data_IF_961818804690
#
_entry.id   IF_961818804690
#
_cell.length_a   1.000
_cell.length_b   1.000
_cell.length_c   1.000
_cell.angle_alpha   90.00
_cell.angle_beta   90.00
_cell.angle_gamma   90.00
#
_symmetry.space_group_name_H-M   'P 1'
#
loop_
_entity.id
_entity.type
_entity.pdbx_description
1 polymer ?
#
# COMPACT_ATOMS: atom_id res chain seq x y z
N UNK A 1 8.26 -1.03 1.74
CA UNK A 1 6.89 -0.68 1.35
C UNK A 1 6.50 0.32 1.84
N UNK A 2 7.01 1.23 2.83
CA UNK A 2 6.80 2.58 4.06
C UNK A 2 6.46 3.69 3.24
N UNK A 3 7.30 3.57 2.14
CA UNK A 3 7.81 4.51 0.98
C UNK A 3 5.96 4.84 -0.19
N UNK A 4 5.08 3.87 0.58
CA UNK A 4 4.00 3.86 -0.30
C UNK A 4 2.96 4.73 0.67
N UNK A 5 3.26 4.81 1.68
CA UNK A 5 2.62 5.86 2.72
C UNK A 5 2.67 7.30 1.62
N UNK A 6 3.57 7.88 1.46
CA UNK A 6 4.20 8.97 0.74
C UNK A 6 2.75 9.62 -0.45
N UNK A 7 2.56 8.61 -0.84
CA UNK A 7 0.81 8.46 -1.77
C UNK A 7 -0.59 8.53 -1.07
N UNK A 8 -0.10 8.43 0.46
CA UNK A 8 -1.85 8.64 0.53
C UNK A 8 -1.99 10.43 1.22
N UNK A 9 -3.27 10.52 1.34
CA UNK A 9 -3.95 12.12 1.38
C UNK A 9 -3.09 12.42 2.96
N UNK A 10 -3.64 13.46 3.08
CA UNK A 10 -2.74 14.30 4.33
C UNK A 10 -3.99 14.05 5.28
N UNK A 11 -5.30 14.09 5.22
CA UNK A 11 -6.45 13.77 5.79
C UNK A 11 -6.44 12.31 6.48
N UNK A 12 -5.93 11.05 5.87
CA UNK A 12 -5.80 9.76 6.39
C UNK A 12 -4.64 9.64 7.60
N UNK A 13 -3.85 10.21 7.05
CA UNK A 13 -2.64 10.16 8.06
C UNK A 13 -2.70 11.03 9.70
N UNK A 14 -3.81 12.12 9.51
CA UNK A 14 -4.62 12.86 10.27
C UNK A 14 -5.21 12.19 11.24
N UNK A 15 -5.68 11.35 10.49
CA UNK A 15 -6.97 9.95 10.77
C UNK A 15 -6.26 8.90 12.20
N UNK A 16 -4.75 8.85 12.00
CA UNK A 16 -4.04 7.83 12.63
C UNK A 16 -3.36 9.51 13.84
N UNK A 17 -3.31 10.14 13.49
CA UNK A 17 -2.69 10.97 14.71
C UNK A 17 -1.47 11.77 14.57
N UNK A 18 -1.25 11.48 13.08
CA UNK A 18 -0.05 12.02 13.02
C UNK A 18 0.15 13.00 11.82
N UNK A 19 0.90 13.99 10.91
CA UNK A 19 1.40 14.72 10.20
C UNK A 19 1.79 13.96 9.09
N UNK A 20 0.87 14.28 7.56
CA UNK A 20 1.89 14.01 6.52
C UNK A 20 3.10 14.69 6.29
N UNK A 21 3.94 14.41 5.96
CA UNK A 21 5.55 14.79 5.80
C UNK A 21 5.50 15.62 4.79
N UNK A 22 5.07 15.58 3.70
CA UNK A 22 4.87 16.59 2.14
C UNK A 22 3.87 17.68 3.00
N UNK A 23 2.90 18.08 3.89
CA UNK A 23 2.05 18.94 4.26
C UNK A 23 0.49 18.46 4.67
N UNK A 24 -0.16 19.09 5.33
CA UNK A 24 -1.35 18.48 5.77
C UNK A 24 -2.61 18.55 4.62
N UNK A 25 -2.55 19.36 3.75
CA UNK A 25 -2.85 19.25 2.76
C UNK A 25 -2.67 18.21 1.52
N UNK A 26 -1.53 17.41 1.47
CA UNK A 26 -1.19 16.84 0.55
C UNK A 26 -2.29 16.23 0.11
N UNK A 27 -2.49 16.22 -1.25
CA UNK A 27 -3.84 15.58 -1.85
C UNK A 27 -3.70 13.92 -2.00
N UNK A 28 -2.10 13.26 -2.18
CA UNK A 28 -1.71 11.58 -2.21
C UNK A 28 -1.12 11.74 -3.76
N UNK A 29 -1.29 10.80 -4.19
CA UNK A 29 -0.42 9.83 -5.34
C UNK A 29 0.22 11.56 -6.57
N UNK A 30 -1.46 12.03 -6.87
CA UNK A 30 -1.19 12.99 -7.90
C UNK A 30 -0.32 14.24 -7.46
N UNK A 31 -0.25 14.48 -6.37
CA UNK A 31 0.69 15.83 -5.82
C UNK A 31 2.25 15.25 -5.70
N UNK A 32 2.28 13.82 -5.86
CA UNK A 32 4.02 13.40 -5.80
C UNK A 32 4.56 13.90 -7.13
N UNK A 33 6.12 14.27 -6.91
CA UNK A 33 6.67 14.83 -7.79
C UNK A 33 8.00 13.53 -7.45
N UNK A 34 7.91 12.57 -8.41
CA UNK A 34 9.12 11.62 -7.53
C UNK A 34 10.66 11.98 -8.01
N UNK A 35 10.79 12.57 -8.90
CA UNK A 35 12.33 13.73 -9.36
C UNK A 35 12.36 14.69 -8.37
N UNK A 36 11.69 15.33 -7.39
CA UNK A 36 12.43 16.70 -6.35
C UNK A 36 12.94 15.47 -4.94
N UNK A 37 12.98 14.56 -4.99
CA UNK A 37 13.39 13.81 -3.82
C UNK A 37 14.96 12.53 -4.07
N UNK A 38 16.09 13.13 -3.36
CA UNK A 38 16.71 11.69 -3.44
C UNK A 38 16.42 10.30 -2.84
N UNK A 39 16.81 9.61 -2.71
CA UNK A 39 16.68 8.18 -2.49
C UNK A 39 16.65 8.45 -0.94
N UNK A 40 17.62 9.31 0.00
CA UNK A 40 17.92 9.39 1.88
C UNK A 40 16.52 10.02 2.19
N UNK A 41 16.04 11.37 1.21
CA UNK A 41 15.17 12.21 1.35
C UNK A 41 13.67 11.25 1.57
N UNK A 42 13.67 10.50 0.58
CA UNK A 42 12.45 9.20 0.14
C UNK A 42 12.27 8.56 1.45
N UNK A 43 13.41 7.96 1.89
CA UNK A 43 13.23 7.18 3.40
C UNK A 43 13.21 7.58 4.33
N UNK A 44 13.70 8.71 4.59
CA UNK A 44 13.35 9.48 5.75
C UNK A 44 11.69 9.97 6.01
N UNK A 45 11.56 11.03 4.74
CA UNK A 45 9.90 11.08 5.11
C UNK A 45 8.72 9.90 5.26
N UNK A 46 9.19 8.53 4.10
CA UNK A 46 8.55 7.64 4.36
C UNK A 46 8.75 6.70 6.17
N UNK A 47 9.66 6.82 6.69
CA UNK A 47 9.87 6.34 8.16
C UNK A 47 8.62 6.87 8.75
N UNK A 48 8.63 8.28 9.05
CA UNK A 48 7.73 8.55 10.07
C UNK A 48 5.78 7.97 9.74
N UNK A 49 5.91 7.19 8.74
CA UNK A 49 4.55 6.57 8.29
C UNK A 49 4.19 5.76 9.32
N UNK A 50 3.30 5.30 10.25
CA UNK A 50 3.03 4.43 11.26
C UNK A 50 2.56 3.34 10.45
N UNK A 51 2.62 1.87 11.01
CA UNK A 51 2.19 0.66 10.04
C UNK A 51 0.84 0.85 10.51
N UNK A 52 0.24 1.12 10.89
CA UNK A 52 -1.99 0.72 10.94
C UNK A 52 -1.96 1.42 9.21
N UNK A 53 -1.68 2.87 9.16
CA UNK A 53 -1.84 3.79 8.01
C UNK A 53 -1.95 2.69 7.06
N UNK A 54 -0.68 1.93 7.14
CA UNK A 54 -0.23 0.96 5.16
C UNK A 54 -1.44 -0.21 5.72
N UNK A 55 -1.58 -0.91 6.50
CA UNK A 55 -2.42 -1.25 6.80
C UNK A 55 -3.68 -1.61 6.50
N UNK A 56 -4.29 -0.06 6.90
CA UNK A 56 -5.49 0.26 6.11
C UNK A 56 -5.36 0.41 4.64
N UNK A 57 -4.61 0.77 4.18
CA UNK A 57 -4.33 1.25 2.44
C UNK A 57 -4.12 0.10 1.84
N UNK A 58 -3.49 -0.86 2.20
CA UNK A 58 -3.17 -2.53 1.24
C UNK A 58 -3.43 -3.27 1.65
N UNK A 59 -3.95 -3.99 0.69
CA UNK A 59 -4.03 -5.60 1.12
C UNK A 59 -3.04 -6.48 1.47
N UNK A 60 -2.77 -6.80 2.75
CA UNK A 60 -1.68 -7.67 3.64
C UNK A 60 -1.96 -8.36 4.39
N UNK A 61 -0.83 -9.12 4.42
CA UNK A 61 -1.01 -10.49 5.09
C UNK A 61 -0.61 -11.82 3.88
N UNK A 62 -0.96 -12.96 5.12
CA UNK A 62 -1.13 -14.21 3.87
C UNK A 62 -2.26 -13.97 2.88
N UNK A 63 -2.04 -14.92 2.00
CA UNK A 63 -2.72 -15.04 0.65
C UNK A 63 -4.31 -15.10 1.59
N UNK A 64 -4.46 -16.08 2.34
CA UNK A 64 -5.98 -16.07 3.09
C UNK A 64 -6.75 -15.05 3.82
N UNK A 65 -5.71 -14.20 4.66
CA UNK A 65 -6.24 -12.82 5.20
C UNK A 65 -6.65 -11.87 3.93
N UNK A 66 -5.75 -11.56 2.83
CA UNK A 66 -6.17 -10.74 1.61
C UNK A 66 -7.51 -11.56 0.78
N UNK A 67 -7.65 -12.63 0.85
CA UNK A 67 -9.04 -12.97 0.08
C UNK A 67 -9.53 -12.68 1.04
N UNK A 68 -9.68 -12.82 2.44
CA UNK A 68 -10.81 -12.20 3.44
C UNK A 68 -10.92 -10.62 3.95
N UNK A 69 -10.22 -10.11 3.43
CA UNK A 69 -10.40 -8.67 3.07
C UNK A 69 -10.56 -8.11 1.61
N UNK A 70 -10.45 -8.93 0.61
CA UNK A 70 -11.07 -8.87 -0.78
C UNK A 70 -13.02 -9.39 -0.73
N UNK A 71 -13.31 -10.14 0.05
CA UNK A 71 -14.47 -10.72 0.38
C UNK A 71 -15.34 -9.50 1.13
N UNK A 72 -14.77 -8.42 1.82
CA UNK A 72 -15.31 -7.62 2.50
C UNK A 72 -15.96 -6.63 0.98
N UNK A 73 -14.84 -6.22 0.55
CA UNK A 73 -15.05 -5.76 -0.64
C UNK A 73 -16.00 -5.54 -2.01
N UNK A 74 -16.43 -7.54 -2.18
CA UNK A 74 -17.12 -8.10 -2.96
C UNK A 74 -18.57 -7.66 -2.33
N UNK A 75 -18.92 -7.72 -0.92
CA UNK A 75 -20.04 -7.68 -0.27
C UNK A 75 -20.48 -6.35 -0.22
N UNK A 76 -19.56 -5.61 -0.71
CA UNK A 76 -19.58 -4.14 -0.56
C UNK A 76 -19.89 -3.35 -2.08
N UNK A 77 -19.74 -4.69 -2.79
CA UNK A 77 -20.19 -4.28 -4.30
C UNK A 77 -19.34 -4.21 -5.40
N UNK A 78 -17.91 -4.32 -4.70
CA UNK A 78 -17.01 -4.65 -5.75
C UNK A 78 -17.30 -5.90 -6.63
N UNK A 79 -16.66 -5.58 -8.24
CA UNK A 79 -16.97 -6.58 -8.58
C UNK A 79 -16.05 -6.91 -10.14
N UNK A 80 -14.82 -6.03 -9.73
CA UNK A 80 -13.49 -5.86 -10.84
C UNK A 80 -12.48 -5.21 -10.71
N UNK A 81 -12.30 -6.02 -8.90
CA UNK A 81 -10.48 -5.44 -8.44
C UNK A 81 -9.70 -6.10 -9.40
N UNK A 82 -8.59 -4.51 -9.44
CA UNK A 82 -7.42 -5.14 -10.08
C UNK A 82 -6.40 -4.85 -9.41
N UNK A 83 -5.45 -6.08 -9.27
CA UNK A 83 -4.35 -6.20 -8.09
C UNK A 83 -3.49 -5.97 -8.68
N UNK A 84 -2.62 -5.60 -8.17
CA UNK A 84 -0.74 -5.33 -8.48
C UNK A 84 0.15 -6.02 -6.77
N UNK A 85 0.54 -6.24 -7.32
CA UNK A 85 1.78 -6.99 -6.20
C UNK A 85 2.70 -5.75 -5.93
N UNK A 86 2.53 -4.94 -5.18
CA UNK A 86 3.08 -3.93 -4.29
C UNK A 86 4.26 -4.47 -3.66
N UNK A 87 4.79 -5.77 -3.46
CA UNK A 87 5.78 -5.93 -2.78
C UNK A 87 7.23 -5.87 -3.27
N UNK A 88 6.94 -5.89 -5.26
CA UNK A 88 7.79 -5.67 -5.71
C UNK A 88 8.55 -4.53 -5.51
N UNK A 89 8.12 -3.70 -5.27
CA UNK A 89 8.26 -2.41 -5.23
C UNK A 89 9.62 -2.45 -3.72
N UNK A 90 9.90 -3.04 -3.30
CA UNK A 90 10.80 -3.07 -2.18
C UNK A 90 12.43 -2.78 -2.54
N UNK A 91 13.26 -2.23 -1.74
CA UNK A 91 14.58 -1.71 -2.17
C UNK A 91 15.48 -2.91 -2.41
N UNK A 92 15.33 -4.51 -1.73
CA UNK A 92 15.79 -5.24 -2.15
C UNK A 92 14.85 -6.31 -2.17
N UNK A 93 14.68 -6.58 -4.40
CA UNK A 93 14.19 -7.35 -5.01
C UNK A 93 14.08 -8.43 -4.87
N UNK A 94 15.32 -9.71 -4.17
CA UNK A 94 14.99 -10.54 -3.47
C UNK A 94 13.66 -10.95 -2.50
N UNK A 95 12.83 -10.00 -1.37
CA UNK A 95 12.30 -9.69 -0.71
C UNK A 95 11.49 -9.71 -1.22
N UNK A 96 10.83 -9.18 -2.19
CA UNK A 96 9.95 -8.75 -3.40
C UNK A 96 9.31 -10.02 -3.91
N UNK A 97 10.96 -10.80 -4.83
CA UNK A 97 10.77 -11.87 -5.75
C UNK A 97 9.49 -12.86 -4.88
N UNK A 98 10.02 -12.90 -3.34
CA UNK A 98 9.51 -13.97 -2.69
C UNK A 98 7.71 -13.71 -2.05
N UNK A 99 7.43 -12.84 -2.44
CA UNK A 99 6.14 -12.70 -3.16
C UNK A 99 5.06 -12.89 -4.06
N UNK A 100 5.67 -13.39 -4.92
CA UNK A 100 5.39 -13.58 -6.69
C UNK A 100 4.19 -14.95 -6.19
N UNK A 101 5.23 -15.89 -5.63
CA UNK A 101 4.33 -17.28 -5.38
C UNK A 101 2.58 -16.85 -4.33
N UNK A 102 2.75 -16.36 -3.39
CA UNK A 102 1.72 -15.87 -2.47
C UNK A 102 0.83 -14.64 -3.51
N UNK A 103 1.22 -14.02 -4.19
CA UNK A 103 0.20 -13.26 -5.02
C UNK A 103 -0.39 -14.28 -6.00
N UNK A 104 0.05 -15.22 -6.78
CA UNK A 104 -0.69 -16.35 -7.89
C UNK A 104 -1.43 -16.93 -7.16
N UNK A 105 -0.94 -16.92 -5.68
CA UNK A 105 -2.35 -17.92 -5.12
C UNK A 105 -3.37 -16.70 -5.13
N UNK A 106 -3.52 -15.88 -4.47
CA UNK A 106 -4.36 -14.68 -4.29
C UNK A 106 -5.44 -14.74 -5.43
N UNK A 107 -4.50 -14.32 -6.92
CA UNK A 107 -4.68 -14.15 -8.38
C UNK A 107 -5.53 -16.00 -8.67
N UNK A 108 -5.59 -16.74 -8.17
CA UNK A 108 -6.29 -18.35 -8.40
C UNK A 108 -7.58 -17.87 -7.72
N UNK A 109 -7.32 -17.59 -6.36
CA UNK A 109 -8.72 -17.87 -5.35
C UNK A 109 -9.41 -16.58 -5.20
N UNK A 110 -9.21 -15.29 -6.06
CA UNK A 110 -9.91 -14.55 -6.30
C UNK A 110 -11.35 -14.74 -7.47
N UNK A 111 -10.67 -15.92 -8.39
CA UNK A 111 -11.61 -16.34 -9.17
C UNK A 111 -12.87 -17.16 -8.65
N UNK A 112 -12.49 -17.46 -7.46
CA UNK A 112 -13.80 -18.23 -6.49
C UNK A 112 -14.74 -16.69 -5.98
N UNK A 113 -13.82 -15.88 -5.61
CA UNK A 113 -14.94 -15.11 -5.07
C UNK A 113 -16.00 -14.18 -5.38
#
# INVERSE_FOLDING_TARGET
MRSFALNIPGWAWAAHGVRHPLGDDFGGFQDIVPQTFDEESALALADSAPTSLLKQYLLNGTPSDVIDQLAVWRDHGVRHPVLINASLLQQKLARGAASTLPFLQILRRIRSL
#
